data_IF_263012868011
#
_entry.id   IF_263012868011
#
_cell.length_a   1.000
_cell.length_b   1.000
_cell.length_c   1.000
_cell.angle_alpha   90.00
_cell.angle_beta   90.00
_cell.angle_gamma   90.00
#
_symmetry.space_group_name_H-M   'P 1'
#
loop_
_entity.id
_entity.type
_entity.pdbx_description
1 polymer ?
#
# COMPACT_ATOMS: atom_id res chain seq x y z
N UNK A 1 -11.89 -16.97 8.62
CA UNK A 1 -10.38 -16.36 7.79
C UNK A 1 -9.42 -17.69 7.92
N UNK A 2 -9.99 -18.70 6.75
CA UNK A 2 -9.16 -19.80 5.95
C UNK A 2 -7.83 -18.91 5.16
N UNK A 3 -7.11 -19.10 5.24
CA UNK A 3 -5.92 -18.43 4.29
C UNK A 3 -4.96 -17.42 5.01
N UNK A 4 -5.21 -16.86 6.19
CA UNK A 4 -4.80 -15.29 6.23
C UNK A 4 -4.07 -16.02 8.07
N UNK A 5 -2.79 -15.46 8.30
CA UNK A 5 -2.02 -15.52 9.20
C UNK A 5 -1.22 -14.63 9.96
N UNK A 6 -1.54 -14.05 11.13
CA UNK A 6 -1.18 -13.03 11.54
C UNK A 6 0.61 -12.68 12.07
N UNK A 7 1.13 -12.03 12.06
CA UNK A 7 2.36 -11.59 12.20
C UNK A 7 2.88 -11.04 12.92
N UNK A 8 4.04 -10.67 13.48
CA UNK A 8 4.64 -9.28 14.19
C UNK A 8 5.69 -8.89 13.26
N UNK A 9 5.78 -7.43 12.87
CA UNK A 9 6.59 -7.09 11.73
C UNK A 9 7.93 -6.68 13.07
N UNK A 10 8.88 -6.26 11.80
CA UNK A 10 10.26 -5.33 12.50
C UNK A 10 10.27 -4.15 13.67
N UNK A 11 8.92 -3.84 13.07
CA UNK A 11 8.69 -2.11 13.80
C UNK A 11 7.54 -2.35 15.29
N UNK A 12 7.18 -3.64 15.44
CA UNK A 12 6.11 -4.12 16.30
C UNK A 12 4.79 -3.69 15.73
N UNK A 13 4.17 -4.06 14.39
CA UNK A 13 3.18 -3.62 13.55
C UNK A 13 2.81 -4.73 13.42
N UNK A 14 1.36 -5.43 13.05
CA UNK A 14 1.19 -6.15 12.66
C UNK A 14 0.80 -6.67 11.24
N UNK A 15 1.43 -8.00 10.54
CA UNK A 15 1.65 -8.39 9.26
C UNK A 15 0.67 -9.47 9.03
N UNK A 16 0.40 -9.84 7.98
CA UNK A 16 -0.51 -10.88 7.45
C UNK A 16 -0.34 -11.74 6.36
N UNK A 17 0.11 -12.85 6.19
CA UNK A 17 0.41 -13.81 5.17
C UNK A 17 -0.80 -14.36 4.79
N UNK A 18 -0.65 -14.68 3.91
CA UNK A 18 -1.99 -15.03 2.73
C UNK A 18 -1.58 -16.46 2.00
N UNK A 19 -1.84 -17.88 2.54
CA UNK A 19 -2.10 -19.01 2.05
C UNK A 19 -2.49 -19.18 0.47
N UNK A 20 -2.98 -18.00 0.34
CA UNK A 20 -3.98 -18.28 -1.02
C UNK A 20 -2.97 -17.65 -2.07
N UNK A 21 -2.00 -16.28 -1.89
CA UNK A 21 -0.99 -16.21 -2.65
C UNK A 21 0.33 -16.50 -2.19
N UNK A 22 0.49 -17.70 -1.22
CA UNK A 22 2.08 -17.85 -0.50
C UNK A 22 2.84 -16.37 -0.48
N UNK A 23 2.28 -15.46 -0.05
CA UNK A 23 2.75 -13.98 0.15
C UNK A 23 2.50 -13.05 1.29
N UNK A 24 3.18 -12.28 1.85
CA UNK A 24 3.16 -11.43 2.68
C UNK A 24 2.46 -10.23 2.63
N UNK A 25 1.50 -9.91 3.07
CA UNK A 25 1.18 -8.49 2.62
C UNK A 25 1.90 -6.96 3.20
N UNK A 26 3.03 -7.31 4.31
CA UNK A 26 3.70 -6.27 4.17
C UNK A 26 4.81 -6.98 5.08
N UNK A 27 6.19 -6.44 4.48
CA UNK A 27 7.59 -6.98 4.54
C UNK A 27 7.88 -6.88 6.19
N UNK A 28 8.60 -8.09 6.31
CA UNK A 28 9.21 -8.19 7.64
C UNK A 28 9.81 -6.92 8.08
N UNK A 29 10.20 -5.95 7.97
CA UNK A 29 10.86 -4.74 8.09
C UNK A 29 9.96 -3.97 8.83
N UNK A 30 8.72 -4.11 8.47
CA UNK A 30 7.62 -3.21 9.04
C UNK A 30 7.04 -2.52 8.44
N UNK A 31 5.38 -2.98 8.39
CA UNK A 31 4.50 -2.38 7.52
C UNK A 31 3.87 -0.93 7.60
N UNK A 32 3.68 -0.57 8.90
CA UNK A 32 3.84 1.28 9.78
C UNK A 32 4.83 1.88 9.24
N UNK A 33 6.12 1.65 9.31
CA UNK A 33 7.34 1.87 8.93
C UNK A 33 7.19 2.00 6.96
N UNK A 34 6.88 0.95 6.66
CA UNK A 34 6.57 1.09 5.05
C UNK A 34 5.51 1.63 4.29
N UNK A 35 4.54 1.69 5.56
CA UNK A 35 3.83 3.03 5.16
C UNK A 35 4.23 4.37 4.80
N UNK A 36 4.86 5.35 5.75
CA UNK A 36 5.47 5.82 6.16
C UNK A 36 6.25 6.35 5.07
N UNK A 37 7.32 5.63 4.83
CA UNK A 37 8.65 5.74 4.16
C UNK A 37 8.63 6.15 2.78
N UNK A 38 7.45 5.31 2.52
CA UNK A 38 7.04 4.73 0.72
C UNK A 38 5.72 5.63 0.30
N UNK A 39 4.73 5.95 1.19
CA UNK A 39 4.03 6.63 0.25
C UNK A 39 3.42 8.03 1.00
N UNK A 40 4.08 8.17 2.40
CA UNK A 40 3.46 9.55 2.94
C UNK A 40 4.84 10.54 3.07
N UNK A 41 5.70 10.21 3.28
CA UNK A 41 6.52 11.09 3.59
C UNK A 41 7.49 11.51 2.00
N UNK A 42 7.46 10.74 1.23
CA UNK A 42 7.63 11.50 -0.26
C UNK A 42 7.02 12.30 -0.60
N UNK A 43 5.58 12.76 -0.10
CA UNK A 43 4.50 13.29 -0.51
C UNK A 43 4.69 15.08 0.16
N UNK A 44 5.00 15.95 -0.92
CA UNK A 44 4.22 17.20 -0.18
C UNK A 44 2.91 17.63 -0.21
N UNK A 45 2.47 17.58 0.41
CA UNK A 45 0.91 18.32 0.85
C UNK A 45 0.66 19.43 1.37
N UNK A 46 0.69 20.75 -0.13
CA UNK A 46 0.15 21.63 0.15
C UNK A 46 -1.48 21.54 0.23
N UNK A 47 -2.59 21.08 -0.24
CA UNK A 47 -3.55 21.29 -0.53
C UNK A 47 -4.29 21.46 0.91
N UNK A 48 -5.61 22.06 0.99
CA UNK A 48 -6.27 21.72 2.47
C UNK A 48 -7.83 20.22 1.86
N UNK A 49 -7.65 20.19 0.54
CA UNK A 49 -8.44 19.79 0.25
C UNK A 49 -8.10 18.48 -0.61
N UNK A 50 -7.89 17.26 -0.33
CA UNK A 50 -7.33 16.04 -1.39
C UNK A 50 -8.54 14.88 -1.66
N UNK A 51 -8.05 14.57 -3.11
CA UNK A 51 -8.57 13.13 -2.74
C UNK A 51 -7.76 12.53 -3.36
N UNK A 52 -7.49 10.98 -2.40
CA UNK A 52 -6.77 9.91 -2.49
C UNK A 52 -7.30 8.72 -2.86
N UNK A 53 -6.78 7.88 -4.13
CA UNK A 53 -7.40 6.63 -4.17
C UNK A 53 -6.42 5.61 -3.76
N UNK A 54 -6.37 4.70 -3.09
CA UNK A 54 -5.68 3.36 -2.41
C UNK A 54 -5.74 2.64 -2.96
N UNK A 55 -5.01 1.74 -4.20
CA UNK A 55 -5.16 0.53 -4.55
C UNK A 55 -4.98 -0.75 -3.72
N UNK A 56 -5.50 -1.56 -3.58
CA UNK A 56 -4.59 -3.02 -2.82
C UNK A 56 -4.43 -2.16 -1.47
N UNK A 57 -6.10 -1.66 -0.45
CA UNK A 57 -6.00 -1.19 0.73
C UNK A 57 -5.43 -2.12 1.31
N UNK A 58 -6.11 -3.32 1.44
CA UNK A 58 -5.27 -3.93 2.63
C UNK A 58 -5.56 -3.89 3.95
N UNK A 59 -4.94 -4.23 5.06
CA UNK A 59 -4.93 -3.45 6.50
C UNK A 59 -5.20 -1.93 6.36
N UNK A 60 -4.94 -1.10 5.46
CA UNK A 60 -5.17 0.25 5.13
C UNK A 60 -3.46 1.13 5.78
N UNK A 61 -2.29 0.27 6.12
CA UNK A 61 -1.51 1.24 6.83
C UNK A 61 -1.10 2.57 6.04
N UNK A 62 -1.19 2.37 4.35
CA UNK A 62 -0.75 3.49 3.66
C UNK A 62 -2.25 4.83 4.13
N UNK A 63 -3.26 4.36 4.08
CA UNK A 63 -4.50 5.12 4.05
C UNK A 63 -4.44 6.15 5.40
N UNK A 64 -4.08 4.88 6.48
CA UNK A 64 -4.13 5.67 7.80
C UNK A 64 -2.95 6.25 8.44
N UNK A 65 -1.94 6.39 7.70
CA UNK A 65 -0.62 6.83 8.05
C UNK A 65 -0.66 8.17 7.22
N UNK A 66 -1.21 8.03 6.10
CA UNK A 66 -1.58 9.19 5.66
C UNK A 66 -2.56 10.42 6.38
N UNK A 67 -3.92 9.82 6.57
CA UNK A 67 -4.66 10.66 7.66
C UNK A 67 -3.85 10.79 8.97
N UNK A 68 -3.00 10.27 9.48
CA UNK A 68 -2.76 10.70 10.53
C UNK A 68 -1.47 11.60 10.35
N UNK A 69 -1.06 11.50 9.39
CA UNK A 69 0.12 12.73 9.51
C UNK A 69 -0.54 14.06 8.26
N UNK A 70 -1.87 14.11 7.74
CA UNK A 70 -2.84 15.53 7.58
C UNK A 70 -3.85 15.86 8.28
N UNK A 71 -3.62 15.25 9.75
CA UNK A 71 -4.88 15.62 10.61
C UNK A 71 -5.78 16.82 10.58
N UNK A 72 -5.02 17.95 9.44
CA UNK A 72 -5.85 19.12 9.62
C UNK A 72 -6.34 19.09 7.93
N UNK A 73 -6.56 18.72 7.23
CA UNK A 73 -6.70 18.64 6.25
C UNK A 73 -7.78 17.74 5.83
N UNK A 74 -9.10 17.93 4.65
CA UNK A 74 -9.91 17.16 4.31
C UNK A 74 -9.56 16.54 3.30
N UNK A 75 -10.12 15.22 3.40
CA UNK A 75 -9.43 14.24 2.75
C UNK A 75 -10.77 13.05 2.37
N UNK A 76 -10.78 12.79 0.99
CA UNK A 76 -11.61 11.53 0.18
C UNK A 76 -10.64 10.42 0.00
N UNK A 77 -10.98 10.00 0.64
CA UNK A 77 -9.88 7.89 0.46
C UNK A 77 -11.30 7.49 -0.62
N UNK A 78 -11.10 7.37 -1.34
CA UNK A 78 -11.57 5.90 -2.50
C UNK A 78 -10.36 4.36 -2.14
N UNK A 79 -10.67 3.72 -1.80
CA UNK A 79 -10.10 2.22 -1.02
C UNK A 79 -10.70 1.39 -1.49
N UNK A 80 -9.64 0.84 -2.46
CA UNK A 80 -10.31 -0.62 -3.31
C UNK A 80 -9.11 -1.49 -2.92
N UNK A 81 -10.09 -2.79 -3.07
CA UNK A 81 -9.09 -4.01 -2.52
C UNK A 81 -10.61 -5.02 -2.93
N UNK A 82 -10.10 -6.10 -3.10
CA UNK A 82 -10.82 -7.59 -3.99
C UNK A 82 -11.56 -8.13 -2.53
N UNK A 83 -10.56 -7.85 -1.59
CA UNK A 83 -10.71 -8.67 -0.03
C UNK A 83 -11.57 -8.19 1.13
N UNK A 84 -12.62 -7.81 0.95
CA UNK A 84 -13.70 -7.36 1.90
C UNK A 84 -13.53 -7.30 3.24
N UNK A 85 -13.21 -8.43 4.06
CA UNK A 85 -12.56 -9.07 4.66
C UNK A 85 -11.26 -8.22 5.54
N UNK A 86 -10.46 -8.15 4.78
CA UNK A 86 -9.00 -7.20 5.27
C UNK A 86 -9.62 -5.69 5.17
N UNK A 87 -10.49 -5.31 4.47
CA UNK A 87 -11.14 -4.05 4.93
C UNK A 87 -11.95 -3.68 5.96
N UNK A 88 -12.29 -4.74 6.34
CA UNK A 88 -13.39 -4.67 7.98
C UNK A 88 -12.42 -4.48 8.84
N UNK A 89 -11.54 -5.99 8.73
CA UNK A 89 -10.53 -6.03 9.67
C UNK A 89 -9.26 -5.01 10.50
N UNK A 90 -9.25 -3.96 9.20
CA UNK A 90 -8.47 -3.00 9.43
C UNK A 90 -8.51 -1.69 10.35
N UNK A 91 -9.40 -1.51 10.91
CA UNK A 91 -9.44 -0.63 12.48
C UNK A 91 -9.08 -1.56 13.46
N UNK A 92 -8.99 -2.99 13.75
CA UNK A 92 -8.99 -3.60 14.65
C UNK A 92 -8.09 -3.81 15.15
N UNK A 93 -6.96 -4.18 14.13
CA UNK A 93 -5.51 -4.50 13.59
C UNK A 93 -4.87 -3.56 14.66
N UNK A 94 -3.65 -4.20 15.93
CA UNK A 94 -3.26 -3.12 16.10
C UNK A 94 -1.69 -2.50 15.44
N UNK A 95 -1.41 -1.48 15.58
CA UNK A 95 -0.74 -0.69 14.32
C UNK A 95 0.51 -0.31 15.87
N UNK A 96 0.15 -0.21 16.60
CA UNK A 96 1.71 0.66 17.63
C UNK A 96 2.01 -0.59 18.99
N UNK A 97 1.41 -1.43 18.92
CA UNK A 97 1.78 -2.53 19.88
C UNK A 97 2.96 -2.64 20.40
N UNK A 98 3.63 -2.79 21.39
CA UNK A 98 4.60 -3.36 21.88
C UNK A 98 3.89 -5.13 22.82
N UNK A 99 4.14 -6.07 21.44
CA UNK A 99 3.56 -7.29 21.56
C UNK A 99 4.89 -7.79 22.45
N UNK A 100 5.51 -7.15 23.76
CA UNK A 100 6.57 -7.62 23.89
C UNK A 100 6.96 -8.67 24.80
N UNK A 101 6.29 -9.69 25.09
CA UNK A 101 6.82 -10.54 25.89
C UNK A 101 5.35 -11.47 25.46
N UNK A 102 4.60 -11.76 24.93
CA UNK A 102 3.72 -13.25 24.41
C UNK A 102 4.53 -13.67 23.65
N UNK A 103 5.35 -13.09 22.32
CA UNK A 103 6.00 -13.21 21.41
C UNK A 103 7.49 -13.51 21.40
N UNK A 104 8.21 -12.96 22.50
CA UNK A 104 9.15 -13.24 22.68
C UNK A 104 9.97 -14.40 22.95
N UNK A 105 8.08 -15.54 23.81
CA UNK A 105 8.42 -16.58 24.17
C UNK A 105 8.26 -17.64 23.48
N UNK A 106 7.47 -17.00 22.13
CA UNK A 106 7.18 -17.79 21.00
C UNK A 106 8.12 -17.83 19.59
N UNK A 107 9.47 -17.28 19.98
CA UNK A 107 10.19 -17.02 18.72
C UNK A 107 11.06 -18.48 17.76
N UNK A 108 10.73 -19.03 18.61
CA UNK A 108 11.76 -20.56 18.30
C UNK A 108 10.97 -21.77 17.58
N UNK A 109 9.72 -21.39 17.39
CA UNK A 109 8.54 -22.21 16.90
C UNK A 109 7.47 -21.44 15.79
N UNK A 110 8.22 -20.49 15.22
CA UNK A 110 7.33 -19.60 14.06
C UNK A 110 8.00 -19.83 13.11
N UNK A 111 7.08 -20.59 11.89
CA UNK A 111 7.31 -20.67 10.26
C UNK A 111 7.10 -19.40 9.86
N UNK A 112 7.12 -18.15 10.44
CA UNK A 112 7.20 -16.99 9.74
C UNK A 112 8.55 -16.31 10.29
N UNK A 113 8.87 -16.72 11.17
CA UNK A 113 10.31 -16.00 12.28
C UNK A 113 11.24 -15.69 10.89
N UNK A 114 11.38 -16.33 9.74
CA UNK A 114 12.24 -15.89 8.99
C UNK A 114 11.63 -14.78 8.14
N UNK A 115 10.72 -14.13 8.21
CA UNK A 115 10.23 -12.99 7.46
C UNK A 115 10.46 -11.74 8.61
N UNK A 116 10.57 -12.09 9.76
CA UNK A 116 10.61 -10.76 10.38
C UNK A 116 12.12 -10.45 10.94
N UNK A 117 12.76 -9.26 9.89
CA UNK A 117 13.85 -8.75 10.37
C UNK A 117 13.63 -7.61 11.70
N UNK A 118 14.83 -7.90 12.60
CA UNK A 118 15.16 -7.15 13.54
C UNK A 118 14.75 -5.04 12.72
N UNK A 119 14.12 -4.43 13.04
CA UNK A 119 13.83 -3.61 13.03
C UNK A 119 14.17 -2.71 14.05
N UNK A 120 14.98 -1.67 13.22
CA UNK A 120 15.37 -0.36 14.44
C UNK A 120 14.70 0.23 14.78
N UNK A 121 13.17 0.67 14.77
CA UNK A 121 12.46 1.65 14.69
C UNK A 121 10.78 1.52 15.09
N UNK A 122 10.51 2.26 16.24
CA UNK A 122 9.17 2.90 16.93
C UNK A 122 8.90 4.37 16.84
N UNK A 123 9.64 4.45 15.29
CA UNK A 123 9.62 5.91 15.16
C UNK A 123 7.97 6.45 14.57
N UNK A 124 7.43 5.56 13.96
CA UNK A 124 6.32 6.05 13.23
C UNK A 124 4.72 5.44 14.13
N UNK A 125 3.71 6.71 14.27
CA UNK A 125 2.66 5.74 15.07
C UNK A 125 1.57 6.47 14.38
N UNK A 126 0.13 5.84 14.78
CA UNK A 126 -1.46 5.92 13.97
C UNK A 126 -2.29 6.36 15.18
N UNK A 127 -2.66 7.37 15.31
CA UNK A 127 -3.48 7.89 16.63
C UNK A 127 -5.02 7.07 16.57
N UNK A 128 -5.44 6.62 17.72
CA UNK A 128 -6.86 5.71 17.81
C UNK A 128 -7.90 6.15 17.09
N UNK A 129 -7.87 7.69 16.76
CA UNK A 129 -9.26 8.78 16.60
C UNK A 129 -9.14 7.91 14.74
N UNK A 130 -7.70 7.91 14.27
CA UNK A 130 -8.31 7.13 12.47
C UNK A 130 -8.89 5.95 12.73
N UNK A 131 -8.93 4.90 13.55
CA UNK A 131 -9.38 3.80 13.43
C UNK A 131 -10.83 3.76 13.76
N UNK A 132 -11.00 4.97 14.98
CA UNK A 132 -12.69 5.09 14.53
C UNK A 132 -13.17 5.78 13.49
N UNK A 133 -12.60 6.41 12.85
CA UNK A 133 -13.26 6.86 11.63
C UNK A 133 -13.54 5.75 10.72
N UNK A 134 -12.43 4.97 10.21
CA UNK A 134 -12.77 3.57 9.68
C UNK A 134 -14.21 2.79 10.13
N UNK A 135 -14.25 2.79 11.11
CA UNK A 135 -14.93 2.05 11.67
C UNK A 135 -16.56 2.66 11.46
N UNK A 136 -16.41 3.89 11.49
CA UNK A 136 -17.77 4.89 10.95
C UNK A 136 -17.97 4.78 9.80
N UNK A 137 -16.93 4.95 8.69
CA UNK A 137 -17.46 4.73 7.04
C UNK A 137 -17.35 3.41 6.72
N UNK A 138 -16.94 1.70 7.89
CA UNK A 138 -16.99 0.58 7.41
C UNK A 138 -18.32 -0.23 7.65
N UNK A 139 -18.76 0.64 8.53
CA UNK A 139 -20.27 0.62 9.47
C UNK A 139 -21.19 0.97 8.58
N UNK A 140 -21.21 2.20 7.71
CA UNK A 140 -21.92 3.26 7.10
C UNK A 140 -21.71 2.51 5.83
N UNK A 141 -20.71 1.41 5.29
CA UNK A 141 -20.67 0.85 3.65
C UNK A 141 -21.34 -0.55 4.02
N UNK A 142 -21.24 -1.34 5.09
CA UNK A 142 -21.17 -2.58 5.09
C UNK A 142 -22.89 -3.06 6.05
N UNK A 143 -23.03 -2.32 6.83
CA UNK A 143 -24.16 -2.64 7.82
C UNK A 143 -23.51 -3.70 9.27
N UNK A 144 -24.91 -4.26 9.26
CA UNK A 144 -24.17 -5.57 10.66
C UNK A 144 -23.09 -5.90 9.81
N UNK A 145 -23.04 -6.82 8.71
CA UNK A 145 -21.91 -7.11 8.14
C UNK A 145 -20.37 -7.00 7.98
N UNK A 146 -20.26 -5.82 8.36
CA UNK A 146 -18.73 -5.19 8.74
C UNK A 146 -18.09 -6.10 10.12
N UNK A 147 -18.69 -6.58 10.66
CA UNK A 147 -19.10 -6.88 12.26
C UNK A 147 -18.54 -8.21 11.84
N UNK A 148 -17.58 -8.95 11.57
CA UNK A 148 -16.97 -10.17 11.70
C UNK A 148 -16.51 -11.12 12.97
N UNK A 149 -18.04 -11.12 13.65
CA UNK A 149 -17.73 -11.72 14.91
C UNK A 149 -16.94 -13.17 15.20
N UNK A 150 -17.28 -14.09 13.86
CA UNK A 150 -16.46 -15.09 13.67
C UNK A 150 -14.76 -14.92 13.52
N UNK A 151 -14.44 -14.12 13.18
CA UNK A 151 -13.18 -13.92 12.82
C UNK A 151 -12.59 -13.12 13.83
N UNK A 152 -13.44 -12.29 14.34
CA UNK A 152 -12.63 -11.30 16.08
C UNK A 152 -12.84 -12.11 17.13
N UNK A 153 -13.60 -13.43 17.23
CA UNK A 153 -13.69 -14.17 18.20
C UNK A 153 -12.69 -15.38 18.13
N UNK A 154 -11.97 -15.73 17.10
CA UNK A 154 -11.16 -16.49 17.01
C UNK A 154 -9.38 -16.21 17.88
N UNK A 155 -9.30 -17.48 18.71
CA UNK A 155 -8.24 -16.79 19.47
C UNK A 155 -6.83 -16.64 19.32
N UNK A 156 -6.38 -16.94 17.69
CA UNK A 156 -5.02 -17.10 17.33
C UNK A 156 -4.95 -15.47 17.16
N UNK A 157 -6.13 -14.90 16.53
CA UNK A 157 -5.84 -13.45 16.51
C UNK A 157 -5.44 -12.60 17.49
N UNK A 158 -7.03 -12.53 18.43
CA UNK A 158 -6.88 -11.95 19.88
C UNK A 158 -5.99 -11.17 20.07
N UNK A 159 -4.53 -11.79 20.01
CA UNK A 159 -3.19 -11.00 20.77
C UNK A 159 -2.79 -9.79 19.78
N UNK A 160 -3.48 -9.66 18.23
CA UNK A 160 -3.36 -8.95 17.46
C UNK A 160 -4.35 -8.01 17.34
N UNK A 161 -5.25 -7.97 17.78
CA UNK A 161 -6.43 -6.90 17.84
C UNK A 161 -6.53 -5.55 19.25
N UNK A 162 -7.10 -4.71 18.92
CA UNK A 162 -7.53 -3.83 19.60
C UNK A 162 -8.66 -4.04 20.52
N UNK A 163 -8.57 -4.78 21.53
CA UNK A 163 -9.84 -5.65 22.00
C UNK A 163 -10.47 -4.42 22.88
N UNK A 164 -10.32 -3.02 23.16
CA UNK A 164 -11.09 -1.66 23.53
C UNK A 164 -11.81 -1.72 22.45
N UNK A 165 -11.43 -1.57 20.88
CA UNK A 165 -12.51 -1.20 19.98
C UNK A 165 -13.24 -2.26 19.35
N UNK A 166 -13.09 -3.64 19.80
CA UNK A 166 -13.76 -4.91 19.63
C UNK A 166 -15.41 -4.39 20.23
N UNK A 167 -14.83 -4.11 21.83
CA UNK A 167 -15.69 -3.89 22.72
C UNK A 167 -16.49 -2.85 22.57
N UNK A 168 -16.07 -2.20 21.74
CA UNK A 168 -16.68 -1.04 21.78
C UNK A 168 -18.17 -1.11 20.51
N UNK A 169 -17.46 -1.49 19.69
CA UNK A 169 -18.78 -2.26 18.65
C UNK A 169 -19.56 -3.12 18.55
N UNK A 170 -19.10 -4.11 19.93
CA UNK A 170 -19.90 -4.74 20.54
C UNK A 170 -21.17 -3.85 21.43
N UNK A 171 -20.33 -2.68 22.11
CA UNK A 171 -21.25 -2.08 22.67
C UNK A 171 -22.00 -1.43 22.13
N UNK A 172 -21.71 -1.01 20.98
CA UNK A 172 -22.99 -0.23 20.17
C UNK A 172 -23.86 -1.16 19.20
N UNK A 173 -23.31 -2.46 18.70
CA UNK A 173 -24.46 -3.14 18.05
C UNK A 173 -25.40 -3.83 19.50
N UNK A 174 -25.51 -3.47 20.55
CA UNK A 174 -25.93 -4.01 21.37
C UNK A 174 -27.11 -2.76 22.04
N UNK A 175 -26.57 -1.66 21.57
CA UNK A 175 -27.77 -0.36 21.70
C UNK A 175 -28.40 0.02 20.57
N UNK A 176 -28.17 -0.54 19.60
CA UNK A 176 -28.53 -0.06 18.46
C UNK A 176 -27.92 0.96 17.06
N UNK A 177 -26.77 0.37 16.25
CA UNK A 177 -26.30 1.48 15.07
C UNK A 177 -26.94 2.64 14.79
N UNK A 178 -28.43 2.32 14.79
CA UNK A 178 -29.38 3.47 14.39
C UNK A 178 -28.46 5.70 14.56
N UNK A 179 -27.71 5.74 15.67
CA UNK A 179 -27.02 6.49 16.67
C UNK A 179 -25.72 6.66 16.46
N UNK A 180 -24.96 6.26 15.55
CA UNK A 180 -23.32 6.17 15.49
C UNK A 180 -23.42 7.42 14.39
N UNK A 181 -24.71 7.93 14.16
CA UNK A 181 -24.49 9.49 13.34
C UNK A 181 -24.53 10.28 14.71
N UNK A 182 -24.89 10.31 15.73
CA UNK A 182 -25.34 11.12 16.93
C UNK A 182 -23.68 11.61 17.71
N UNK A 183 -23.36 12.29 17.78
CA UNK A 183 -21.81 12.75 18.18
C UNK A 183 -21.75 12.56 19.63
N UNK A 184 -22.94 12.44 20.38
CA UNK A 184 -23.41 12.60 21.55
C UNK A 184 -22.97 11.29 21.98
N UNK A 185 -22.97 9.87 21.53
CA UNK A 185 -22.73 8.19 21.70
C UNK A 185 -21.30 7.97 21.38
N UNK A 186 -20.71 9.03 20.40
CA UNK A 186 -19.22 8.77 20.39
C UNK A 186 -18.68 9.75 21.25
N UNK A 187 -19.18 10.11 22.08
CA UNK A 187 -18.31 10.95 23.31
C UNK A 187 -18.55 9.71 24.46
N UNK A 188 -18.60 9.07 24.27
CA UNK A 188 -18.54 8.37 25.77
C UNK A 188 -16.96 7.21 25.37
N UNK A 189 -16.45 7.46 24.33
CA UNK A 189 -15.15 6.31 23.78
C UNK A 189 -14.16 7.70 23.92
N UNK A 190 -14.42 8.83 23.80
CA UNK A 190 -13.19 9.49 23.93
C UNK A 190 -13.68 11.04 23.24
N UNK A 191 -13.39 12.29 24.37
CA UNK A 191 -13.23 13.66 23.65
C UNK A 191 -12.45 14.03 22.28
N UNK A 192 -11.87 12.48 21.73
CA UNK A 192 -11.24 12.91 20.40
C UNK A 192 -12.51 12.49 19.31
N UNK A 193 -13.93 12.36 19.63
CA UNK A 193 -14.46 12.36 18.40
C UNK A 193 -14.47 13.77 17.85
N UNK A 194 -15.35 14.62 18.93
CA UNK A 194 -15.13 16.22 19.12
C UNK A 194 -14.61 16.67 18.84
N UNK A 195 -12.90 16.55 19.07
CA UNK A 195 -12.23 17.32 18.94
C UNK A 195 -11.20 17.09 17.59
N UNK A 196 -11.64 15.70 16.80
CA UNK A 196 -11.39 15.80 15.86
C UNK A 196 -11.86 14.90 14.59
N UNK A 197 -12.88 14.70 14.95
CA UNK A 197 -14.42 14.29 13.67
C UNK A 197 -15.49 15.69 13.30
N UNK A 198 -15.64 16.08 14.44
CA UNK A 198 -16.69 17.18 14.20
C UNK A 198 -16.06 18.96 13.30
N UNK A 199 -15.00 18.93 13.07
CA UNK A 199 -14.26 19.45 12.34
C UNK A 199 -13.78 19.22 10.76
N UNK A 200 -13.85 18.05 10.86
CA UNK A 200 -13.00 17.72 9.20
C UNK A 200 -13.94 16.87 8.30
N UNK A 201 -14.29 17.26 7.45
CA UNK A 201 -14.78 16.35 6.05
C UNK A 201 -13.47 14.95 5.97
N UNK A 202 -13.54 13.99 6.50
CA UNK A 202 -12.74 12.94 5.93
C UNK A 202 -13.88 12.13 6.19
N UNK A 203 -13.72 11.15 4.55
CA UNK A 203 -15.03 10.21 4.00
C UNK A 203 -13.94 9.50 3.38
N UNK A 204 -14.15 7.98 3.75
CA UNK A 204 -13.68 6.80 3.49
C UNK A 204 -14.79 6.18 2.49
N UNK A 205 -14.62 5.81 1.06
CA UNK A 205 -15.50 5.30 0.12
C UNK A 205 -14.62 3.73 0.40
N UNK A 206 -15.16 2.60 0.41
CA UNK A 206 -14.81 1.07 0.50
C UNK A 206 -15.42 0.24 -1.29
N UNK A 207 -14.26 0.10 -2.10
CA UNK A 207 -14.79 -0.85 -3.20
C UNK A 207 -14.11 -1.93 -2.74
N UNK A 208 -15.19 -3.03 -2.68
CA UNK A 208 -14.53 -4.48 -2.70
C UNK A 208 -14.65 -5.00 -3.91
N UNK A 209 -14.12 -5.01 -4.60
CA UNK A 209 -14.07 -5.63 -6.01
C UNK A 209 -12.40 -5.67 -6.84
N UNK A 210 -12.66 -6.56 -7.82
CA UNK A 210 -11.24 -6.02 -8.76
C UNK A 210 -10.80 -4.43 -9.40
N UNK A 211 -9.98 -4.09 -8.82
CA UNK A 211 -9.51 -2.49 -9.05
C UNK A 211 -9.19 -2.69 -10.25
N UNK A 212 -9.43 -3.37 -11.15
CA UNK A 212 -9.34 -2.77 -12.85
C UNK A 212 -11.25 -2.61 -13.35
N UNK A 213 -11.80 -3.44 -12.63
CA UNK A 213 -13.30 -3.19 -13.19
C UNK A 213 -13.48 -2.01 -12.10
N UNK A 214 -13.10 -1.43 -11.22
CA UNK A 214 -13.69 -0.31 -10.14
C UNK A 214 -13.01 0.96 -11.03
N UNK A 215 -11.84 0.89 -11.54
CA UNK A 215 -11.04 2.32 -11.92
C UNK A 215 -11.88 2.96 -12.94
N UNK A 216 -11.94 1.40 -13.95
CA UNK A 216 -12.91 2.04 -15.40
C UNK A 216 -14.45 2.83 -15.23
N UNK A 217 -14.70 2.77 -13.86
CA UNK A 217 -16.12 3.56 -13.29
C UNK A 217 -15.52 4.80 -13.12
N UNK A 218 -14.66 4.89 -12.01
CA UNK A 218 -14.71 6.04 -11.45
C UNK A 218 -14.28 7.35 -12.57
N UNK A 219 -14.88 8.78 -12.08
CA UNK A 219 -14.84 9.58 -12.90
C UNK A 219 -14.83 10.84 -12.06
N UNK A 220 -13.28 10.90 -11.09
CA UNK A 220 -13.17 11.79 -10.45
C UNK A 220 -11.55 11.89 -10.63
N UNK A 221 -10.99 12.45 -10.42
CA UNK A 221 -9.49 12.74 -10.47
C UNK A 221 -8.81 12.93 -8.74
N UNK A 222 -7.27 12.55 -8.93
CA UNK A 222 -6.81 12.40 -7.47
C UNK A 222 -5.66 13.24 -7.68
N UNK A 223 -5.25 13.81 -6.26
CA UNK A 223 -3.63 14.29 -6.01
C UNK A 223 -3.02 13.24 -5.67
N UNK A 224 -3.70 12.10 -5.19
CA UNK A 224 -2.45 11.05 -4.62
C UNK A 224 -3.29 9.74 -4.99
N UNK A 225 -2.56 8.50 -5.40
CA UNK A 225 -2.13 7.59 -6.01
C UNK A 225 -1.41 6.61 -5.28
N UNK A 226 -2.04 5.72 -4.12
CA UNK A 226 -1.12 4.71 -3.67
C UNK A 226 -1.39 3.53 -4.33
N UNK A 227 -0.23 2.87 -5.27
CA UNK A 227 -0.58 1.28 -5.72
C UNK A 227 0.68 0.36 -4.81
N UNK A 228 0.21 -0.06 -4.11
CA UNK A 228 0.50 -1.34 -3.35
C UNK A 228 -0.03 -2.75 -3.21
N UNK A 229 -0.20 -3.72 -4.50
CA UNK A 229 -0.37 -4.23 -5.16
C UNK A 229 1.10 -5.31 -4.99
N UNK A 230 0.21 -6.39 -4.81
CA UNK A 230 1.65 -8.23 -4.13
C UNK A 230 2.31 -7.70 -5.62
N UNK A 231 3.96 -8.41 -4.97
CA UNK A 231 4.23 -8.50 -6.66
C UNK A 231 3.91 -9.11 -8.27
N UNK A 232 4.73 -8.82 -9.50
CA UNK A 232 4.19 -8.86 -10.15
C UNK A 232 4.40 -10.29 -10.96
N UNK A 233 4.80 -10.61 -10.24
CA UNK A 233 4.52 -12.40 -10.59
C UNK A 233 2.94 -12.89 -9.85
N UNK A 234 2.60 -12.21 -8.60
CA UNK A 234 1.68 -12.60 -8.41
C UNK A 234 0.26 -11.63 -8.69
N UNK A 235 0.55 -10.86 -9.20
CA UNK A 235 -0.26 -9.63 -9.50
C UNK A 235 0.06 -8.94 -10.78
N UNK A 236 0.14 -9.97 -11.62
CA UNK A 236 0.59 -8.96 -12.92
C UNK A 236 -0.47 -7.97 -13.80
N UNK A 237 -1.73 -8.61 -13.59
CA UNK A 237 -3.01 -7.29 -13.97
C UNK A 237 -2.78 -5.73 -13.24
N UNK A 238 -2.31 -5.82 -12.19
CA UNK A 238 -2.41 -4.40 -11.36
C UNK A 238 -1.13 -3.57 -11.85
N UNK A 239 -0.54 -4.18 -12.49
CA UNK A 239 0.89 -3.46 -13.48
C UNK A 239 0.86 -3.33 -14.64
N UNK A 240 -0.18 -3.98 -15.25
CA UNK A 240 -0.10 -3.46 -16.62
C UNK A 240 0.02 -2.42 -17.05
N UNK A 241 0.43 -2.07 -18.39
CA UNK A 241 0.52 -0.62 -18.64
C UNK A 241 -0.68 -0.32 -18.86
N UNK A 242 -2.01 -1.22 -19.34
CA UNK A 242 -3.05 -0.74 -19.72
C UNK A 242 -3.79 -0.52 -18.52
N UNK A 243 -3.55 -1.10 -17.34
CA UNK A 243 -4.07 -0.63 -15.83
C UNK A 243 -3.46 0.86 -15.60
N UNK A 244 -2.11 0.83 -15.28
CA UNK A 244 -1.25 1.97 -15.28
C UNK A 244 -2.18 3.15 -16.22
N UNK A 245 -2.49 2.97 -17.63
CA UNK A 245 -3.20 4.44 -18.54
C UNK A 245 -4.11 4.63 -17.62
N UNK A 246 -5.05 4.15 -17.11
CA UNK A 246 -6.25 4.32 -16.35
C UNK A 246 -5.70 5.20 -15.48
N UNK A 247 -4.97 4.66 -14.82
CA UNK A 247 -4.47 5.53 -13.39
C UNK A 247 -3.61 6.65 -13.51
N UNK A 248 -3.17 6.94 -15.20
CA UNK A 248 -2.88 8.22 -15.42
C UNK A 248 -3.53 8.97 -15.91
N UNK A 249 -4.90 8.27 -16.33
CA UNK A 249 -5.87 9.49 -17.03
C UNK A 249 -7.02 10.04 -15.33
N UNK A 250 -7.03 8.98 -14.26
CA UNK A 250 -7.33 9.63 -12.87
C UNK A 250 -6.55 10.24 -12.39
N UNK A 251 -5.51 9.98 -12.25
CA UNK A 251 -4.32 11.44 -11.78
C UNK A 251 -4.66 12.78 -11.83
N UNK A 252 -4.48 14.06 -11.01
CA UNK A 252 -4.09 15.08 -11.46
C UNK A 252 -3.07 15.64 -12.34
N UNK A 253 -3.16 16.70 -13.51
CA UNK A 253 -1.91 17.02 -13.67
C UNK A 253 -0.66 17.46 -12.54
N UNK A 254 -0.79 17.59 -11.34
CA UNK A 254 0.15 17.85 -10.00
C UNK A 254 -0.38 16.80 -9.15
N UNK A 255 -0.99 16.00 -9.88
CA UNK A 255 -0.84 14.72 -8.53
C UNK A 255 0.40 13.24 -8.72
N UNK A 256 0.35 13.02 -7.48
CA UNK A 256 1.22 12.25 -7.26
C UNK A 256 0.83 10.49 -7.41
N UNK A 257 1.65 9.71 -8.10
CA UNK A 257 1.67 8.26 -7.57
C UNK A 257 2.64 7.83 -7.12
N UNK A 258 2.57 6.92 -5.79
CA UNK A 258 3.84 6.11 -5.07
C UNK A 258 3.08 4.71 -4.95
N UNK A 259 4.45 3.98 -5.14
CA UNK A 259 4.61 2.84 -4.60
C UNK A 259 6.24 2.24 -4.02
N UNK A 260 5.69 1.01 -3.32
CA UNK A 260 6.97 -0.02 -3.16
C UNK A 260 7.99 -0.12 -3.69
N UNK A 261 7.79 -0.60 -5.12
CA UNK A 261 8.88 -1.53 -6.28
C UNK A 261 9.36 -0.40 -6.50
N UNK A 262 10.81 -1.10 -6.82
CA UNK A 262 11.66 -0.62 -7.52
C UNK A 262 12.05 -1.30 -8.84
N UNK A 263 11.11 -1.96 -9.15
CA UNK A 263 11.39 -2.61 -10.37
C UNK A 263 11.23 -1.95 -11.67
N UNK A 264 12.27 -2.37 -12.29
CA UNK A 264 12.48 -2.40 -13.90
C UNK A 264 11.63 -1.85 -14.77
N UNK A 265 10.31 -3.06 -14.65
CA UNK A 265 9.31 -3.15 -15.15
C UNK A 265 8.66 -1.73 -15.45
N UNK A 266 8.47 -1.95 -13.77
CA UNK A 266 7.18 -0.91 -13.56
C UNK A 266 7.27 0.55 -13.55
N UNK A 267 8.79 0.19 -13.39
CA UNK A 267 9.14 2.26 -13.90
C UNK A 267 9.39 2.38 -15.22
N UNK A 268 9.43 1.45 -15.90
CA UNK A 268 9.51 1.55 -17.56
C UNK A 268 7.68 1.57 -18.05
N UNK A 269 6.82 0.77 -17.52
CA UNK A 269 5.27 0.73 -17.71
C UNK A 269 5.05 2.51 -17.36
N UNK A 270 5.44 3.01 -16.23
CA UNK A 270 5.04 4.30 -15.55
C UNK A 270 5.70 5.20 -16.56
N UNK A 271 6.61 4.84 -17.30
CA UNK A 271 7.35 6.09 -18.43
C UNK A 271 6.50 6.07 -19.64
N UNK A 272 6.04 4.93 -20.20
CA UNK A 272 5.38 4.16 -21.11
C UNK A 272 3.99 4.84 -21.38
N UNK A 273 3.25 5.24 -20.20
CA UNK A 273 2.01 5.52 -19.88
C UNK A 273 2.08 6.87 -19.72
N UNK A 274 3.10 7.74 -19.91
CA UNK A 274 3.06 9.26 -19.74
C UNK A 274 3.43 9.89 -18.43
N UNK A 275 4.34 8.69 -17.27
CA UNK A 275 4.37 9.50 -16.34
C UNK A 275 6.00 10.05 -16.17
N UNK A 276 6.35 11.05 -15.66
CA UNK A 276 7.80 11.32 -14.93
C UNK A 276 7.76 10.48 -13.88
N UNK A 277 8.84 9.47 -13.92
CA UNK A 277 9.43 8.79 -13.17
C UNK A 277 10.59 9.04 -12.28
N UNK A 278 10.72 8.91 -10.61
CA UNK A 278 11.98 9.02 -10.15
C UNK A 278 11.85 7.95 -8.73
N UNK A 279 12.95 7.94 -7.97
CA UNK A 279 13.33 7.14 -6.67
C UNK A 279 12.74 7.98 -5.46
N UNK A 280 12.08 6.90 -4.42
CA UNK A 280 11.90 7.38 -3.58
C UNK A 280 12.79 6.95 -2.47
N UNK A 281 13.89 7.93 -1.94
CA UNK A 281 14.87 8.02 -1.12
C UNK A 281 14.46 7.80 0.45
N UNK A 282 14.61 6.85 1.59
CA UNK A 282 14.41 7.20 2.77
C UNK A 282 15.81 8.10 3.31
N UNK A 283 15.30 8.50 5.01
CA UNK A 283 16.48 9.13 5.95
C UNK A 283 17.93 8.17 5.40
N UNK A 284 17.74 6.79 5.40
CA UNK A 284 19.36 6.33 5.44
C UNK A 284 19.73 6.08 3.78
N UNK A 285 19.21 6.91 3.79
CA UNK A 285 19.73 7.15 1.89
C UNK A 285 19.36 5.92 0.79
N UNK A 286 18.62 4.93 1.09
CA UNK A 286 17.63 3.72 0.48
C UNK A 286 16.88 3.97 -0.19
N UNK A 287 17.38 3.28 -1.43
CA UNK A 287 15.99 3.44 -2.39
C UNK A 287 14.90 2.47 -1.89
N UNK A 288 14.10 2.84 -1.38
CA UNK A 288 12.47 2.24 -1.04
C UNK A 288 11.66 1.77 -1.80
N UNK A 289 11.29 2.97 -2.77
CA UNK A 289 10.08 2.76 -3.64
C UNK A 289 10.08 3.48 -5.07
N UNK A 290 9.29 4.08 -6.03
CA UNK A 290 9.15 4.52 -7.19
C UNK A 290 7.82 5.67 -7.12
N UNK A 291 7.95 7.03 -7.22
CA UNK A 291 7.45 8.29 -7.08
C UNK A 291 7.46 8.48 -8.72
N UNK A 292 6.16 8.92 -9.11
CA UNK A 292 5.63 9.20 -10.34
C UNK A 292 4.35 10.33 -10.88
N UNK A 293 4.82 11.44 -11.41
CA UNK A 293 3.49 12.27 -11.38
C UNK A 293 3.49 12.48 -12.86
N UNK A 294 2.71 13.55 -13.58
CA UNK A 294 2.66 14.16 -14.94
C UNK A 294 3.37 15.73 -14.98
N UNK A 295 3.57 15.95 -13.28
CA UNK A 295 4.74 17.28 -13.32
C UNK A 295 5.79 17.10 -12.97
N UNK A 296 6.94 17.31 -13.98
CA UNK A 296 8.34 17.16 -13.46
C UNK A 296 8.45 17.49 -12.66
N UNK A 297 8.39 18.56 -11.98
CA UNK A 297 8.62 19.23 -11.08
C UNK A 297 8.61 18.45 -9.58
N UNK A 298 7.71 17.74 -9.44
CA UNK A 298 7.46 16.78 -8.53
C UNK A 298 8.29 15.87 -7.98
N UNK A 299 8.98 15.80 -9.73
CA UNK A 299 10.13 14.28 -9.11
C UNK A 299 11.46 15.05 -8.53
N UNK A 300 12.09 14.61 -7.32
CA UNK A 300 12.75 14.82 -6.76
C UNK A 300 14.40 14.01 -7.17
N UNK A 301 14.02 13.21 -7.46
CA UNK A 301 14.81 11.98 -7.44
C UNK A 301 15.31 11.51 -8.92
N UNK A 302 15.53 11.63 -9.68
CA UNK A 302 15.63 10.99 -11.15
C UNK A 302 16.27 9.54 -11.07
N UNK A 303 15.95 8.98 -12.19
CA UNK A 303 16.63 7.92 -12.86
C UNK A 303 18.11 8.05 -13.70
N UNK A 304 18.99 7.56 -13.03
CA UNK A 304 20.01 8.03 -13.84
C UNK A 304 20.50 7.60 -15.35
N UNK A 305 21.22 7.35 -16.18
CA UNK A 305 21.63 7.06 -17.21
C UNK A 305 21.42 5.85 -17.54
N UNK A 306 22.38 4.74 -16.48
CA UNK A 306 22.43 3.30 -16.06
C UNK A 306 20.87 3.10 -16.03
N UNK A 307 19.97 3.47 -15.22
CA UNK A 307 18.83 2.98 -14.66
C UNK A 307 17.97 3.34 -15.91
N UNK A 308 18.12 4.60 -16.35
CA UNK A 308 17.14 4.97 -18.11
C UNK A 308 17.67 3.27 -19.06
N UNK A 309 18.99 3.01 -19.50
CA UNK A 309 19.72 2.26 -19.64
C UNK A 309 18.72 0.96 -19.93
N UNK A 310 18.71 0.45 -18.61
CA UNK A 310 17.93 -0.92 -18.12
C UNK A 310 16.64 -1.03 -18.09
N UNK A 311 16.40 0.18 -18.17
CA UNK A 311 14.42 0.13 -19.18
C UNK A 311 14.36 -0.28 -19.80
N UNK A 312 15.63 0.08 -20.56
CA UNK A 312 15.58 -0.49 -22.23
C UNK A 312 15.59 -1.36 -22.79
N UNK A 313 15.72 -2.30 -21.63
CA UNK A 313 16.38 -4.18 -21.67
C UNK A 313 15.12 -4.86 -22.30
N UNK A 314 15.22 -6.24 -22.14
CA UNK A 314 14.37 -6.74 -22.27
C UNK A 314 13.44 -7.21 -20.50
N UNK A 315 14.16 -6.92 -19.84
CA UNK A 315 13.71 -6.02 -17.85
C UNK A 315 12.53 -5.34 -18.09
N UNK A 316 12.58 -4.01 -19.40
CA UNK A 316 11.59 -3.30 -19.01
C UNK A 316 10.39 -3.55 -19.95
N UNK A 317 9.47 -4.44 -20.93
CA UNK A 317 9.08 -4.77 -21.23
C UNK A 317 8.06 -5.01 -20.63
N UNK A 318 6.88 -4.10 -20.74
CA UNK A 318 5.59 -4.26 -19.80
C UNK A 318 4.74 -5.43 -19.69
N UNK A 319 3.79 -5.78 -18.97
CA UNK A 319 2.43 -6.69 -18.90
C UNK A 319 1.66 -5.82 -19.69
N UNK A 320 0.69 -6.61 -20.36
CA UNK A 320 -0.13 -6.66 -21.07
C UNK A 320 -1.90 -7.12 -20.82
N UNK A 321 -2.62 -6.12 -20.40
CA UNK A 321 -4.04 -6.63 -19.70
C UNK A 321 -4.86 -5.51 -20.75
N UNK A 322 -5.39 -6.18 -21.75
CA UNK A 322 -6.06 -5.29 -23.06
C UNK A 322 -7.46 -4.86 -22.79
N UNK A 323 -7.84 -5.99 -22.65
CA UNK A 323 -9.30 -6.14 -21.82
C UNK A 323 -9.50 -5.42 -20.27
N UNK A 324 -8.48 -5.45 -19.63
CA UNK A 324 -8.58 -5.12 -17.77
C UNK A 324 -9.17 -6.87 -17.44
N UNK A 325 -9.05 -7.40 -17.50
CA UNK A 325 -10.26 -8.70 -17.34
C UNK A 325 -9.19 -9.97 -17.61
N UNK A 326 -7.90 -9.60 -18.05
CA UNK A 326 -6.94 -11.78 -18.59
C UNK A 326 -6.90 -11.57 -17.05
N UNK A 327 -6.50 -13.35 -17.40
CA UNK A 327 -6.05 -13.80 -15.86
C UNK A 327 -4.38 -13.32 -15.50
N UNK A 328 -4.12 -13.70 -14.74
CA UNK A 328 -2.28 -13.15 -14.19
C UNK A 328 -1.61 -14.26 -15.47
N UNK A 329 -2.12 -15.96 -15.41
CA UNK A 329 -1.20 -16.53 -16.19
C UNK A 329 -1.19 -16.14 -17.98
N UNK A 330 -2.27 -15.75 -18.21
CA UNK A 330 -2.04 -15.20 -19.74
C UNK A 330 -1.77 -13.88 -19.75
N UNK A 331 -1.61 -12.60 -18.46
CA UNK A 331 -0.83 -12.16 -18.82
C UNK A 331 0.68 -12.30 -18.73
N UNK A 332 1.33 -13.65 -17.87
CA UNK A 332 2.59 -13.87 -18.11
C UNK A 332 2.96 -14.25 -19.52
N UNK A 333 2.39 -15.17 -19.64
CA UNK A 333 2.45 -15.91 -21.32
C UNK A 333 2.31 -14.70 -22.04
N UNK A 334 1.54 -14.24 -22.40
CA UNK A 334 2.20 -12.95 -23.24
C UNK A 334 3.10 -12.32 -22.97
N UNK A 335 3.16 -11.69 -22.13
CA UNK A 335 5.11 -10.95 -21.80
C UNK A 335 6.11 -12.07 -21.93
N UNK A 336 6.02 -13.45 -21.49
CA UNK A 336 6.95 -13.98 -21.88
C UNK A 336 7.40 -13.94 -23.69
N UNK A 337 6.20 -14.34 -24.31
CA UNK A 337 6.21 -14.43 -25.89
C UNK A 337 6.99 -13.32 -26.56
N UNK A 338 6.33 -12.21 -25.77
CA UNK A 338 6.85 -10.54 -26.26
C UNK A 338 8.63 -10.64 -26.25
N UNK A 339 8.88 -11.14 -24.85
CA UNK A 339 9.88 -11.39 -24.06
C UNK A 339 10.94 -12.02 -25.12
N UNK A 340 10.50 -13.06 -25.61
CA UNK A 340 11.09 -13.77 -26.39
C UNK A 340 11.51 -13.59 -27.48
N UNK A 341 10.36 -12.88 -28.16
CA UNK A 341 10.78 -12.08 -30.11
C UNK A 341 11.38 -10.96 -30.20
N UNK A 342 11.38 -9.95 -28.73
CA UNK A 342 12.24 -9.02 -28.44
C UNK A 342 13.51 -9.14 -29.35
N UNK A 343 13.90 -8.05 -29.89
CA UNK A 343 15.55 -8.25 -30.14
C UNK A 343 16.14 -6.99 -29.05
N UNK A 344 15.41 -6.69 -27.92
CA UNK A 344 16.25 -5.85 -27.21
C UNK A 344 17.43 -6.69 -26.21
N UNK A 345 18.57 -5.77 -25.55
CA UNK A 345 19.54 -6.98 -25.00
C UNK A 345 18.87 -7.20 -23.78
N UNK A 346 19.56 -8.42 -23.09
CA UNK A 346 19.13 -8.80 -22.16
C UNK A 346 19.44 -8.05 -20.89
N UNK A 347 19.07 -7.83 -19.21
CA UNK A 347 19.33 -6.71 -18.75
C UNK A 347 20.53 -7.57 -18.16
N UNK A 348 20.78 -8.54 -18.30
CA UNK A 348 22.00 -9.33 -17.53
C UNK A 348 23.35 -9.16 -18.71
N UNK A 349 23.19 -8.85 -20.11
CA UNK A 349 23.95 -8.73 -20.97
C UNK A 349 24.74 -6.87 -20.56
N UNK A 350 23.43 -6.07 -20.22
CA UNK A 350 23.65 -4.48 -20.08
C UNK A 350 24.43 -4.60 -18.47
N UNK A 351 24.21 -5.34 -18.07
CA UNK A 351 25.05 -5.16 -16.52
C UNK A 351 26.14 -5.77 -16.42
N UNK A 352 26.32 -6.58 -17.60
CA UNK A 352 28.11 -6.52 -17.49
C UNK A 352 28.76 -5.70 -17.99
N UNK A 353 28.38 -5.17 -19.21
CA UNK A 353 28.83 -4.06 -20.21
C UNK A 353 29.36 -2.84 -19.26
N UNK A 354 28.27 -2.69 -18.39
CA UNK A 354 28.41 -1.23 -17.46
C UNK A 354 29.44 -1.35 -16.61
N UNK A 355 29.31 -2.98 -15.80
CA UNK A 355 30.46 -3.21 -14.52
C UNK A 355 31.75 -3.06 -15.71
N UNK A 356 31.94 -3.66 -16.49
CA UNK A 356 33.20 -3.65 -16.93
C UNK A 356 33.63 -1.92 -17.60
N UNK A 357 32.86 -1.21 -18.05
CA UNK A 357 33.01 0.17 -18.35
C UNK A 357 33.91 0.67 -17.00
N UNK A 358 33.15 0.69 -15.97
CA UNK A 358 33.10 0.96 -14.46
C UNK A 358 35.03 0.89 -13.78
N UNK A 359 35.35 -0.83 -14.04
CA UNK A 359 36.01 -1.53 -13.92
C UNK A 359 37.48 -0.86 -14.53
N UNK A 360 37.23 -0.87 -16.37
CA UNK A 360 37.97 0.31 -16.85
C UNK A 360 38.23 1.55 -16.80
N UNK A 361 37.41 2.46 -15.92
CA UNK A 361 37.62 3.56 -15.80
C UNK A 361 38.57 3.83 -14.81
N UNK A 362 38.25 3.03 -13.31
CA UNK A 362 39.25 3.16 -11.98
C UNK A 362 40.72 2.37 -12.58
N UNK A 363 40.50 1.78 -13.56
CA UNK A 363 42.20 1.41 -14.18
C UNK A 363 43.05 2.34 -14.48
N UNK A 364 42.09 3.37 -15.43
CA UNK A 364 43.13 4.20 -16.43
C UNK A 364 42.75 5.55 -15.46
N UNK A 365 42.59 5.66 -14.46
CA UNK A 365 42.54 6.59 -13.23
C UNK A 365 44.05 6.42 -11.98
N UNK A 366 44.35 5.30 -12.27
CA UNK A 366 45.17 4.71 -11.60
C UNK A 366 46.58 4.78 -12.09
N UNK A 367 46.97 5.43 -13.29
CA UNK A 367 47.91 5.40 -14.04
C UNK A 367 47.98 7.03 -14.59
#
# INVERSE_FOLDING_TARGET
>A
MDGFLPYITGDDSVGLYSEEFHDIYHSGYGALTEAYEKFVCPLIVEKDNINVLDICFGLGYNSKAFLNANKNKKIIFDCLDINKTLMCLSPFIKTNHRLCDYFRKQKDNDKYSKYVRKGKYKKYRIEDWVNIVLIKHLYEKFGEEFFMEDILSQNQFSPFFEQNLINFVKFLQKRGYKDIGSPQKWLFLHNIYYRYLSKRDILFNFYPDDARRTVQKLNKTYDYIFLDAFTTDKCPQLWSIDFIKHLYNLILPDGVLVTYTNSVIIRNTLIEAGFFVGKIINEDKKFVGTIASKDKIKIKNYLNEYELGLLKTKAGIPYRDFTLADSAEQILERRKSEVEQSNLMSSSRYIKLHSNKIKKRCSDNEL
#
